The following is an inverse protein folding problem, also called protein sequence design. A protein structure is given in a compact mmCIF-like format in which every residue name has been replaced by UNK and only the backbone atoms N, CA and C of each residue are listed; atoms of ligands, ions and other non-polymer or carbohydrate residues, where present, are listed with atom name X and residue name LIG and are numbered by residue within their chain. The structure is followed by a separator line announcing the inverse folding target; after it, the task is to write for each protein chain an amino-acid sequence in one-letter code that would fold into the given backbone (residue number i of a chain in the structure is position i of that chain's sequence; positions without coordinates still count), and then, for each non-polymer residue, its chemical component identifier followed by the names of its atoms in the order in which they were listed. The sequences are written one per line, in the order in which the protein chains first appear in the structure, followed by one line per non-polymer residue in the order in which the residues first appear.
data_IF_116307730244
#
_entry.id   IF_116307730244
#
_cell.length_a   1.000
_cell.length_b   1.000
_cell.length_c   1.000
_cell.angle_alpha   90.00
_cell.angle_beta   90.00
_cell.angle_gamma   90.00
#
_symmetry.space_group_name_H-M   'P 1'
#
loop_
_entity.id
_entity.type
_entity.pdbx_description
1 polymer ?
#
# COMPACT_ATOMS: atom_id res chain seq x y z
N UNK A 1 6.20 17.76 -7.72
CA UNK A 1 4.91 17.47 -8.26
C UNK A 1 4.60 16.16 -8.53
N UNK A 2 5.47 14.84 -8.69
CA UNK A 2 5.08 13.36 -8.42
C UNK A 2 4.69 12.99 -7.41
N UNK A 3 4.71 13.24 -5.86
CA UNK A 3 4.74 12.96 -4.56
C UNK A 3 3.51 12.98 -4.50
N UNK A 4 2.84 14.63 -5.47
CA UNK A 4 1.61 15.07 -5.00
C UNK A 4 0.76 14.28 -5.95
N UNK A 5 1.38 14.26 -7.06
CA UNK A 5 0.46 13.56 -7.85
C UNK A 5 0.07 11.76 -7.49
N UNK A 6 1.36 11.42 -6.96
CA UNK A 6 1.11 9.67 -6.25
C UNK A 6 0.18 9.78 -5.23
N UNK A 7 0.14 11.05 -4.39
CA UNK A 7 -0.89 11.15 -2.93
C UNK A 7 -2.40 11.55 -3.51
N UNK A 8 -2.41 11.97 -4.65
CA UNK A 8 -3.81 12.58 -5.04
C UNK A 8 -4.26 11.29 -5.28
N UNK A 9 -3.58 10.14 -6.63
CA UNK A 9 -3.97 9.15 -7.14
C UNK A 9 -4.24 7.88 -5.57
N UNK A 10 -3.36 8.27 -4.70
CA UNK A 10 -3.73 7.33 -3.31
C UNK A 10 -4.91 7.60 -2.68
N UNK A 11 -5.44 8.95 -2.61
CA UNK A 11 -6.39 9.56 -1.76
C UNK A 11 -7.65 9.22 -2.26
N UNK A 12 -7.36 9.26 -4.41
CA UNK A 12 -8.32 8.69 -4.73
C UNK A 12 -8.99 7.26 -4.87
N UNK A 13 -7.82 6.52 -4.87
CA UNK A 13 -8.41 5.19 -4.01
C UNK A 13 -9.44 5.11 -3.34
N UNK A 14 -8.59 5.34 -2.16
CA UNK A 14 -9.25 5.68 -0.67
C UNK A 14 -10.54 5.72 -0.60
N UNK A 15 -11.13 7.19 -1.31
CA UNK A 15 -12.61 7.08 -1.85
C UNK A 15 -13.42 6.60 -2.19
N UNK A 16 -12.53 5.68 -3.24
CA UNK A 16 -13.22 4.75 -4.02
C UNK A 16 -13.48 3.49 -3.53
N UNK A 17 -12.62 3.21 -2.59
CA UNK A 17 -12.28 1.70 -1.69
C UNK A 17 -13.15 1.66 -0.31
N UNK A 18 -13.21 3.68 0.42
CA UNK A 18 -13.96 3.14 1.57
C UNK A 18 -16.26 2.79 1.07
N UNK A 19 -15.98 3.60 -0.40
CA UNK A 19 -17.80 3.02 -0.81
C UNK A 19 -17.51 1.43 -1.25
N UNK A 20 -16.39 1.14 -1.66
CA UNK A 20 -16.47 -0.82 -2.35
C UNK A 20 -16.62 -1.78 -1.05
N UNK A 21 -15.32 -1.11 0.05
CA UNK A 21 -15.60 -1.67 1.27
C UNK A 21 -16.84 -1.42 2.28
N UNK A 22 -17.39 -0.36 2.03
CA UNK A 22 -18.61 0.28 3.23
C UNK A 22 -17.68 0.61 4.38
N UNK A 23 -16.68 0.86 4.45
CA UNK A 23 -15.80 1.54 5.42
C UNK A 23 -16.61 2.88 6.09
N UNK A 24 -16.68 2.85 7.63
CA UNK A 24 -17.26 4.10 8.30
C UNK A 24 -16.29 4.80 8.37
N UNK A 25 -15.36 4.38 9.01
CA UNK A 25 -14.19 5.49 9.67
C UNK A 25 -13.00 5.27 9.15
N UNK A 26 -12.49 6.73 8.11
CA UNK A 26 -11.15 7.13 7.99
C UNK A 26 -10.23 7.65 8.03
N UNK A 27 -9.01 7.94 8.72
CA UNK A 27 -8.46 8.46 9.61
C UNK A 27 -8.83 9.03 10.87
N UNK A 28 -9.17 8.19 11.41
CA UNK A 28 -10.32 8.67 12.94
C UNK A 28 -11.41 9.82 12.61
N UNK A 29 -11.72 10.00 11.42
CA UNK A 29 -13.05 10.84 11.18
C UNK A 29 -14.10 10.19 10.17
N UNK A 30 -15.28 10.52 9.47
CA UNK A 30 -16.02 9.41 9.40
C UNK A 30 -15.61 9.80 7.63
N UNK A 31 -15.80 8.57 6.74
CA UNK A 31 -15.30 7.82 5.36
C UNK A 31 -16.22 8.75 4.60
N UNK A 32 -15.88 9.63 3.76
CA UNK A 32 -16.19 10.34 3.03
C UNK A 32 -17.60 10.25 2.65
N UNK A 33 -18.04 8.97 2.23
CA UNK A 33 -19.47 8.49 2.00
C UNK A 33 -20.60 8.67 2.46
N UNK A 34 -20.27 8.62 4.09
CA UNK A 34 -21.09 8.74 4.96
C UNK A 34 -21.80 9.70 5.22
N UNK A 35 -20.67 10.89 4.54
CA UNK A 35 -21.28 12.52 4.49
C UNK A 35 -22.04 12.82 3.33
N UNK A 36 -21.50 12.20 2.41
CA UNK A 36 -21.64 12.87 0.47
C UNK A 36 -22.36 12.01 -0.08
N UNK A 37 -22.63 10.67 0.43
CA UNK A 37 -23.21 9.30 -0.57
C UNK A 37 -22.14 8.80 -0.98
N UNK A 38 -22.40 7.70 -1.64
CA UNK A 38 -21.62 6.88 -2.68
C UNK A 38 -21.39 7.68 -3.91
N UNK A 39 -22.20 8.55 -4.67
CA UNK A 39 -22.19 9.07 -5.59
C UNK A 39 -21.01 10.59 -5.73
N UNK A 40 -21.34 10.75 -3.95
CA UNK A 40 -20.39 12.09 -3.54
C UNK A 40 -18.52 11.51 -3.51
N UNK A 41 -18.29 10.56 -2.85
CA UNK A 41 -17.28 9.67 -2.74
C UNK A 41 -16.65 9.16 -4.38
N UNK A 42 -17.65 9.05 -5.22
CA UNK A 42 -16.79 8.26 -6.57
C UNK A 42 -16.91 9.62 -7.20
N UNK A 43 -17.22 10.38 -7.38
CA UNK A 43 -17.13 11.52 -7.89
C UNK A 43 -15.90 12.28 -7.59
N UNK A 44 -16.01 12.32 -5.68
CA UNK A 44 -14.33 13.18 -5.72
C UNK A 44 -13.02 12.26 -5.74
N UNK A 45 -12.78 11.03 -5.84
CA UNK A 45 -12.10 10.60 -6.26
C UNK A 45 -11.84 10.40 -8.07
N UNK A 46 -12.78 10.46 -8.54
CA UNK A 46 -12.43 10.82 -10.12
C UNK A 46 -11.68 11.99 -10.47
N UNK A 47 -12.45 13.46 -9.42
CA UNK A 47 -11.66 14.40 -9.76
C UNK A 47 -9.87 14.62 -9.19
N UNK A 48 -9.94 13.67 -8.18
CA UNK A 48 -8.55 14.09 -7.93
C UNK A 48 -7.55 12.65 -8.88
N UNK A 49 -8.24 11.63 -9.39
CA UNK A 49 -7.70 10.97 -10.17
C UNK A 49 -7.38 12.07 -11.75
N UNK A 50 -8.33 12.74 -12.23
CA UNK A 50 -8.14 13.75 -13.43
C UNK A 50 -6.68 14.67 -12.76
N UNK A 51 -6.73 15.54 -11.31
CA UNK A 51 -6.06 16.74 -11.06
C UNK A 51 -4.47 15.87 -11.06
N UNK A 52 -4.38 14.50 -10.56
CA UNK A 52 -3.16 13.78 -10.50
C UNK A 52 -2.61 13.49 -12.06
N UNK A 53 -3.63 13.00 -12.91
CA UNK A 53 -3.12 13.02 -14.70
C UNK A 53 -2.41 14.73 -15.57
N UNK A 54 -2.78 15.45 -14.88
CA UNK A 54 -2.94 16.96 -15.40
C UNK A 54 -2.00 17.49 -14.68
N UNK A 55 -1.40 16.77 -13.48
CA UNK A 55 0.10 17.66 -12.82
C UNK A 55 1.45 16.54 -13.54
N UNK A 56 0.74 15.11 -14.25
CA UNK A 56 1.70 14.29 -14.28
C UNK A 56 2.21 14.54 -15.95
N UNK A 57 1.00 14.97 -16.38
CA UNK A 57 1.01 15.26 -17.85
C UNK A 57 1.76 16.92 -18.32
N UNK A 58 1.66 17.91 -17.22
CA UNK A 58 2.43 18.99 -17.48
C UNK A 58 4.21 19.03 -16.64
N UNK A 59 4.05 17.73 -15.33
CA UNK A 59 5.74 17.53 -15.11
C UNK A 59 6.67 17.08 -16.66
N UNK A 60 7.82 17.49 -17.16
CA UNK A 60 8.52 17.21 -17.91
C UNK A 60 8.11 16.64 -19.07
N UNK A 61 6.87 17.33 -19.57
CA UNK A 61 6.17 16.95 -21.06
C UNK A 61 5.76 15.79 -20.77
N UNK A 62 5.07 15.03 -20.20
CA UNK A 62 4.55 13.88 -19.36
C UNK A 62 6.08 12.79 -19.68
N UNK A 63 6.85 13.06 -19.56
CA UNK A 63 8.18 11.97 -19.59
C UNK A 63 7.75 10.31 -18.77
N UNK A 64 7.04 10.88 -17.22
CA UNK A 64 6.69 9.90 -16.47
C UNK A 64 5.70 9.84 -16.50
N UNK A 65 4.91 10.43 -16.96
CA UNK A 65 3.31 9.73 -17.18
C UNK A 65 2.57 7.81 -17.39
N UNK A 66 3.46 7.66 -18.92
CA UNK A 66 3.26 5.91 -19.19
C UNK A 66 3.63 5.38 -18.38
N UNK A 67 4.82 5.44 -17.59
CA UNK A 67 5.30 4.33 -16.09
C UNK A 67 4.69 4.73 -15.11
N UNK A 68 4.27 6.13 -14.72
CA UNK A 68 2.93 5.84 -13.65
C UNK A 68 1.35 5.51 -14.05
N UNK A 69 1.50 5.57 -14.93
CA UNK A 69 -0.15 4.87 -15.84
C UNK A 69 -0.58 3.22 -15.47
N UNK A 70 1.39 2.73 -15.79
CA UNK A 70 1.66 1.36 -15.64
C UNK A 70 0.97 1.04 -14.24
N UNK A 71 1.76 1.60 -13.44
CA UNK A 71 1.84 1.18 -11.74
C UNK A 71 0.15 1.73 -11.38
N UNK A 72 -0.56 2.75 -11.89
CA UNK A 72 -1.76 2.65 -11.19
C UNK A 72 -2.59 1.31 -11.84
N UNK A 73 -2.80 0.81 -13.44
CA UNK A 73 -3.18 -0.11 -13.76
C UNK A 73 -2.90 -1.26 -12.99
N UNK A 74 -1.91 -1.29 -12.52
CA UNK A 74 -1.72 -2.68 -11.59
C UNK A 74 -2.18 -2.51 -10.08
N UNK A 75 -2.44 -1.83 -10.03
CA UNK A 75 -3.18 -1.85 -8.42
C UNK A 75 -4.65 -2.02 -8.55
N UNK A 76 -5.13 -0.95 -9.33
CA UNK A 76 -6.42 -1.22 -9.91
C UNK A 76 -7.34 -2.60 -10.83
N UNK A 77 -5.88 -2.95 -11.28
CA UNK A 77 -6.15 -5.00 -11.97
C UNK A 77 -6.13 -5.82 -10.85
N UNK A 78 -5.22 -5.61 -9.99
CA UNK A 78 -5.14 -6.31 -8.70
C UNK A 78 -5.87 -6.32 -7.70
N UNK A 79 -7.06 -5.00 -7.59
CA UNK A 79 -8.08 -4.64 -6.96
C UNK A 79 -9.27 -5.56 -7.71
N UNK A 80 -9.19 -4.82 -8.89
CA UNK A 80 -10.31 -5.97 -9.51
C UNK A 80 -10.83 -7.63 -9.48
N UNK A 81 -8.99 -7.64 -9.21
CA UNK A 81 -8.97 -9.18 -9.43
C UNK A 81 -9.43 -9.89 -7.71
N UNK A 82 -9.31 -8.80 -7.07
CA UNK A 82 -9.44 -9.40 -5.80
C UNK A 82 -11.01 -9.31 -5.28
N UNK A 83 -11.27 -8.23 -6.03
CA UNK A 83 -13.12 -8.17 -5.64
C UNK A 83 -13.81 -9.08 -6.62
N UNK A 84 -13.41 -9.23 -7.84
CA UNK A 84 -14.26 -10.08 -8.80
C UNK A 84 -13.58 -11.59 -8.45
N UNK A 85 -12.70 -12.00 -8.46
CA UNK A 85 -12.06 -13.64 -8.43
C UNK A 85 -11.92 -13.51 -7.49
N UNK A 86 -11.51 -13.09 -6.32
CA UNK A 86 -11.17 -13.83 -4.96
C UNK A 86 -12.02 -14.30 -4.07
N UNK A 87 -13.32 -13.04 -3.84
CA UNK A 87 -14.35 -12.60 -3.08
C UNK A 87 -14.60 -13.97 -2.82
N UNK A 88 -15.03 -14.15 -1.39
CA UNK A 88 -15.03 -15.62 -0.90
C UNK A 88 -14.98 -16.93 -1.54
N UNK A 89 -13.55 -17.00 -1.74
CA UNK A 89 -12.48 -17.81 -2.03
C UNK A 89 -11.34 -18.17 -1.02
N UNK A 90 -10.82 -18.82 -0.79
CA UNK A 90 -9.97 -19.37 -0.52
C UNK A 90 -8.06 -19.08 -1.03
N UNK A 91 -7.63 -18.57 -0.69
CA UNK A 91 -6.27 -18.08 -1.52
C UNK A 91 -5.29 -18.79 -1.18
N UNK A 92 -3.99 -19.48 -1.34
CA UNK A 92 -2.79 -19.87 -1.23
C UNK A 92 -1.90 -18.75 -0.81
N UNK A 93 -0.63 -19.04 -0.03
CA UNK A 93 0.01 -18.39 0.40
C UNK A 93 0.83 -16.91 -0.61
N UNK A 94 0.89 -17.84 -1.76
CA UNK A 94 1.56 -16.91 -2.78
C UNK A 94 0.83 -16.33 -3.88
N UNK A 95 -0.29 -16.58 -3.36
CA UNK A 95 -1.35 -15.47 -4.18
C UNK A 95 -1.69 -14.56 -2.98
N UNK A 96 -1.87 -14.67 -1.96
CA UNK A 96 -1.93 -13.79 -0.97
C UNK A 96 -0.77 -12.62 -1.22
N UNK A 97 0.49 -13.28 -1.07
CA UNK A 97 1.63 -12.36 -1.27
C UNK A 97 1.71 -11.38 -2.58
N UNK A 98 1.60 -12.19 -3.75
CA UNK A 98 1.03 -11.64 -4.97
C UNK A 98 0.57 -9.96 -5.45
N UNK A 99 -0.80 -10.96 -4.18
CA UNK A 99 -2.05 -9.61 -4.19
C UNK A 99 -1.55 -8.36 -3.76
N UNK A 100 -1.08 -8.65 -2.29
CA UNK A 100 -0.27 -7.78 -1.70
C UNK A 100 0.61 -6.77 -2.05
N UNK A 101 1.38 -7.68 -3.27
CA UNK A 101 2.74 -7.03 -3.75
C UNK A 101 1.73 -5.81 -4.47
N UNK A 102 0.96 -6.21 -5.64
CA UNK A 102 0.93 -5.67 -6.67
C UNK A 102 -0.67 -4.62 -6.34
N UNK A 103 -1.48 -4.65 -4.73
CA UNK A 103 -1.92 -3.85 -4.87
C UNK A 103 -1.31 -2.42 -4.36
N UNK A 104 -0.34 -2.81 -3.58
CA UNK A 104 -0.01 -0.93 -3.05
C UNK A 104 1.55 -0.65 -3.24
N UNK A 105 2.13 -2.23 -3.67
CA UNK A 105 4.05 -1.96 -4.32
C UNK A 105 3.82 -0.89 -4.96
N UNK A 106 3.13 -1.29 -6.12
CA UNK A 106 3.94 -0.18 -7.30
C UNK A 106 3.29 1.48 -7.22
N UNK A 107 2.46 1.92 -6.44
CA UNK A 107 2.84 3.36 -5.79
C UNK A 107 3.99 3.82 -5.36
N UNK A 108 4.44 3.00 -4.17
CA UNK A 108 5.44 2.88 -3.31
C UNK A 108 6.91 3.07 -4.81
N UNK A 109 6.86 1.72 -5.46
CA UNK A 109 7.91 1.37 -6.39
C UNK A 109 7.77 2.95 -7.28
N UNK A 110 6.96 3.14 -7.87
CA UNK A 110 7.25 4.48 -8.84
C UNK A 110 7.76 5.53 -7.64
N UNK A 111 7.41 5.90 -6.68
CA UNK A 111 8.01 7.20 -6.05
C UNK A 111 9.52 6.91 -5.37
N UNK A 112 9.52 5.49 -5.25
CA UNK A 112 11.05 5.12 -5.03
C UNK A 112 12.13 5.12 -6.14
N UNK A 113 11.43 4.72 -7.50
CA UNK A 113 12.40 4.73 -8.75
C UNK A 113 12.76 5.98 -8.89
N UNK A 114 12.01 7.01 -8.79
CA UNK A 114 12.35 8.26 -9.38
C UNK A 114 13.10 9.29 -8.54
N UNK A 115 13.28 8.56 -7.02
CA UNK A 115 14.06 9.05 -6.35
C UNK A 115 15.65 8.80 -6.68
N UNK A 116 15.54 7.66 -7.80
CA UNK A 116 17.29 7.43 -8.22
C UNK A 116 17.77 8.70 -9.44
N UNK A 117 16.77 9.88 -9.86
CA UNK A 117 16.94 10.59 -10.55
C UNK A 117 17.40 9.77 -12.11
N UNK A 118 18.83 10.91 -12.38
CA UNK A 118 19.28 10.18 -13.85
C UNK A 118 20.03 9.18 -13.97
N UNK A 119 20.08 8.06 -12.69
CA UNK A 119 20.75 6.58 -12.44
C UNK A 119 19.88 5.84 -12.70
N UNK A 120 19.77 5.02 -13.93
CA UNK A 120 19.06 4.05 -14.08
C UNK A 120 19.09 2.94 -12.99
N UNK A 121 20.74 2.65 -12.74
CA UNK A 121 20.69 1.66 -11.95
C UNK A 121 20.37 1.32 -10.74
N UNK A 122 20.48 2.33 -10.55
CA UNK A 122 19.61 3.02 -8.90
C UNK A 122 18.27 3.11 -8.97
N UNK A 123 17.72 3.53 -9.95
CA UNK A 123 16.29 3.96 -10.45
C UNK A 123 15.21 2.44 -10.37
N UNK A 124 15.71 1.10 -11.04
CA UNK A 124 16.01 -0.25 -10.89
C UNK A 124 15.91 -0.57 -9.04
N UNK A 125 16.77 -0.38 -8.69
CA UNK A 125 17.17 -1.34 -7.44
C UNK A 125 16.00 -0.59 -6.70
N UNK A 126 15.59 1.11 -6.59
CA UNK A 126 14.84 1.64 -6.29
C UNK A 126 13.27 1.10 -6.03
N UNK A 127 13.09 0.90 -7.46
CA UNK A 127 11.82 0.19 -7.79
C UNK A 127 11.54 -0.65 -7.17
N UNK A 128 12.39 -1.80 -7.09
CA UNK A 128 12.43 -3.41 -6.24
C UNK A 128 12.31 -2.87 -4.92
N UNK A 129 13.33 -2.05 -4.15
CA UNK A 129 12.80 -1.52 -3.09
C UNK A 129 11.50 -1.14 -2.62
N UNK A 130 10.97 -0.52 -3.33
CA UNK A 130 9.73 0.38 -3.02
C UNK A 130 8.48 -1.01 -3.37
N UNK A 131 8.33 -1.89 -4.39
CA UNK A 131 7.59 -3.00 -4.40
C UNK A 131 7.75 -4.16 -3.13
N UNK A 132 8.66 -3.82 -2.37
CA UNK A 132 9.43 -5.00 -1.11
C UNK A 132 8.80 -4.00 0.22
N UNK A 133 8.90 -2.57 -0.03
CA UNK A 133 8.24 -1.82 1.37
C UNK A 133 7.09 -2.06 0.79
N UNK A 134 6.59 -1.53 0.42
CA UNK A 134 4.68 -1.17 -0.67
C UNK A 134 4.07 -2.53 0.06
N UNK A 135 4.91 -3.99 -0.43
CA UNK A 135 4.02 -5.41 -0.05
C UNK A 135 4.87 -5.53 1.88
N UNK A 136 5.48 -5.17 2.29
CA UNK A 136 5.77 -5.09 3.41
C UNK A 136 4.47 -4.78 4.36
N UNK A 137 4.37 -3.26 4.33
CA UNK A 137 2.92 -1.94 4.51
C UNK A 137 1.48 -2.75 4.32
N UNK A 138 1.49 -3.32 3.22
CA UNK A 138 -0.28 -4.20 2.86
C UNK A 138 -0.48 -5.33 3.57
N UNK A 139 0.90 -5.96 4.45
CA UNK A 139 0.76 -7.08 5.07
C UNK A 139 0.64 -6.82 6.49
N UNK A 140 1.39 -5.38 6.85
CA UNK A 140 1.38 -5.06 8.09
C UNK A 140 -0.52 -4.37 8.33
N UNK A 141 -0.79 -4.18 7.01
CA UNK A 141 -2.62 -2.88 7.41
C UNK A 141 -3.78 -4.34 7.00
N UNK A 142 -3.17 -5.73 6.76
CA UNK A 142 -4.03 -6.94 6.64
C UNK A 142 -3.59 -7.26 8.08
N UNK A 143 -2.53 -7.12 9.13
CA UNK A 143 -2.18 -7.59 10.39
C UNK A 143 -3.01 -7.04 10.93
N UNK A 144 -2.75 -5.50 11.01
CA UNK A 144 -3.67 -4.81 11.50
C UNK A 144 -5.59 -5.17 11.69
N UNK A 145 -5.85 -5.48 10.37
CA UNK A 145 -7.52 -5.82 10.07
C UNK A 145 -7.99 -6.63 10.90
N UNK A 146 -6.94 -7.58 11.13
CA UNK A 146 -7.34 -9.03 11.70
C UNK A 146 -7.30 -8.86 13.54
N UNK A 147 -6.23 -7.84 14.07
CA UNK A 147 -5.69 -8.08 15.56
C UNK A 147 -5.99 -6.37 16.02
N UNK A 148 -6.14 -5.43 15.19
CA UNK A 148 -6.03 -4.12 15.79
C UNK A 148 -7.53 -3.63 16.61
N UNK A 149 -6.75 -2.61 17.17
CA UNK A 149 -8.29 -2.19 17.38
C UNK A 149 -9.09 -0.84 16.80
N UNK A 150 -9.90 -0.60 16.60
CA UNK A 150 -10.68 0.76 16.06
C UNK A 150 -10.46 1.92 16.58
N UNK A 151 -10.36 1.90 17.98
CA UNK A 151 -9.88 3.43 18.71
C UNK A 151 -8.48 3.77 18.53
N UNK A 152 -7.42 3.02 17.91
CA UNK A 152 -6.38 3.36 17.92
C UNK A 152 -5.95 3.01 15.91
N UNK A 153 -6.56 1.98 15.48
CA UNK A 153 -6.34 2.21 14.25
C UNK A 153 -6.87 3.55 13.54
N UNK A 154 -8.02 4.48 13.60
CA UNK A 154 -8.49 5.46 13.18
C UNK A 154 -9.25 5.12 11.92
N UNK A 155 -9.25 3.58 11.43
CA UNK A 155 -10.11 3.18 10.61
C UNK A 155 -11.48 1.72 10.88
N UNK A 156 -12.05 1.54 10.40
CA UNK A 156 -12.83 0.67 10.17
C UNK A 156 -12.09 -0.65 10.04
N UNK A 157 -12.30 -1.59 11.49
CA UNK A 157 -11.86 -2.88 11.01
C UNK A 157 -12.18 -4.51 10.83
N UNK A 158 -11.92 -5.49 10.38
CA UNK A 158 -12.42 -6.40 9.78
C UNK A 158 -13.14 -6.23 8.85
N UNK A 159 -13.10 -5.23 7.77
CA UNK A 159 -13.93 -5.25 6.74
C UNK A 159 -12.99 -6.34 5.88
N UNK A 160 -12.46 -6.77 5.84
CA UNK A 160 -11.75 -8.13 4.66
C UNK A 160 -12.94 -9.19 5.16
N UNK A 161 -12.86 -9.46 6.71
CA UNK A 161 -13.55 -10.70 7.09
C UNK A 161 -14.73 -10.35 6.91
N UNK A 162 -15.86 -9.56 7.12
CA UNK A 162 -17.27 -8.74 6.28
C UNK A 162 -17.24 -9.53 5.29
N UNK A 163 -16.43 -8.57 4.53
CA UNK A 163 -16.52 -8.62 2.90
C UNK A 163 -16.00 -10.27 2.30
N UNK A 164 -15.61 -11.22 3.01
CA UNK A 164 -14.97 -12.31 2.70
C UNK A 164 -13.75 -12.20 1.88
N UNK A 165 -12.83 -11.47 2.35
CA UNK A 165 -11.97 -11.08 1.29
C UNK A 165 -10.61 -11.87 1.92
N UNK A 166 -10.08 -12.46 1.38
CA UNK A 166 -9.08 -13.50 1.89
C UNK A 166 -7.58 -12.69 1.87
N UNK A 167 -7.25 -12.79 2.76
CA UNK A 167 -6.03 -11.93 3.22
C UNK A 167 -4.90 -12.72 3.49
N UNK A 168 -3.56 -12.89 3.61
CA UNK A 168 -2.55 -14.12 4.59
C UNK A 168 -2.80 -14.26 6.08
N UNK A 169 -2.91 -13.47 6.68
CA UNK A 169 -3.75 -13.90 8.40
C UNK A 169 -4.37 -14.49 8.12
N UNK A 170 -5.51 -14.76 7.36
CA UNK A 170 -6.43 -15.29 7.75
C UNK A 170 -7.07 -16.39 6.83
N UNK A 171 -6.00 -16.28 5.49
CA UNK A 171 -6.23 -17.57 4.92
C UNK A 171 -5.29 -18.35 4.91
N UNK A 172 -4.69 -19.09 5.87
CA UNK A 172 -3.74 -20.31 6.72
C UNK A 172 -3.27 -20.31 8.34
N UNK A 173 -3.15 -22.08 8.32
CA UNK A 173 -2.98 -21.92 9.49
C UNK A 173 -1.60 -21.29 9.81
N UNK A 174 -1.62 -20.84 11.53
CA UNK A 174 -0.63 -19.81 11.80
C UNK A 174 0.01 -18.48 11.09
N UNK A 175 -1.50 -18.18 10.33
CA UNK A 175 -1.50 -16.99 9.02
C UNK A 175 -0.74 -16.05 9.62
N UNK A 176 -1.10 -15.43 10.89
CA UNK A 176 -0.42 -14.25 11.45
C UNK A 176 0.98 -14.04 11.77
N UNK A 177 1.50 -15.40 11.95
CA UNK A 177 3.22 -15.55 12.46
C UNK A 177 4.44 -15.38 10.72
N UNK A 178 3.24 -16.09 9.72
CA UNK A 178 3.52 -16.07 8.84
C UNK A 178 4.01 -14.58 7.93
N UNK A 179 2.79 -14.07 8.33
CA UNK A 179 2.57 -12.38 7.88
C UNK A 179 3.68 -11.89 8.49
N UNK A 180 3.99 -12.04 9.66
CA UNK A 180 5.14 -10.83 10.37
C UNK A 180 6.24 -11.42 9.87
N UNK A 181 6.48 -12.43 9.52
CA UNK A 181 8.39 -13.15 8.89
C UNK A 181 8.18 -12.69 7.65
N UNK A 182 6.76 -12.33 6.45
CA UNK A 182 7.20 -11.50 5.51
C UNK A 182 7.68 -10.15 5.73
N UNK A 183 6.77 -9.81 6.56
CA UNK A 183 7.04 -8.43 6.90
C UNK A 183 8.62 -7.86 6.92
N UNK A 184 9.06 -8.48 8.03
CA UNK A 184 10.49 -8.64 8.30
C UNK A 184 11.28 -8.75 7.53
N UNK A 185 11.02 -10.13 6.61
CA UNK A 185 11.73 -10.44 5.44
C UNK A 185 11.91 -9.48 4.06
N UNK A 186 10.68 -8.94 4.01
CA UNK A 186 10.90 -8.06 3.13
C UNK A 186 11.37 -6.76 3.56
N UNK A 187 10.87 -6.40 4.53
CA UNK A 187 12.10 -4.83 5.40
C UNK A 187 13.43 -5.42 5.11
N UNK A 188 14.35 -6.18 5.48
CA UNK A 188 15.21 -7.24 5.39
C UNK A 188 16.17 -6.93 3.73
N UNK A 189 15.02 -7.56 2.95
CA UNK A 189 15.52 -7.56 1.94
C UNK A 189 15.69 -6.10 0.70
N UNK A 190 15.13 -4.83 1.23
CA UNK A 190 14.60 -3.67 0.64
C UNK A 190 15.89 -3.23 0.97
N UNK A 191 16.54 -3.58 2.60
CA UNK A 191 17.73 -2.67 2.84
C UNK A 191 19.03 -3.32 2.26
N UNK A 192 18.69 -4.60 2.02
CA UNK A 192 19.97 -5.53 1.30
C UNK A 192 20.34 -4.88 0.30
N UNK A 193 19.29 -4.79 -0.63
CA UNK A 193 19.27 -4.03 -2.19
C UNK A 193 19.70 -2.40 -2.10
N UNK A 194 19.95 -2.19 -1.62
CA UNK A 194 20.73 -0.69 -1.18
C UNK A 194 22.39 -0.63 -0.55
N UNK A 195 22.51 -1.81 -0.16
CA UNK A 195 23.91 -1.98 0.41
C UNK A 195 25.38 -0.96 -0.23
N UNK A 196 25.02 -0.84 -1.80
CA UNK A 196 25.68 -0.05 -2.40
C UNK A 196 25.40 1.32 -2.58
N UNK A 197 24.41 1.61 -1.93
CA UNK A 197 23.71 3.05 -1.56
C UNK A 197 23.46 3.24 -0.47
N UNK A 198 24.96 3.89 0.31
CA UNK A 198 24.65 3.98 2.17
C UNK A 198 23.34 4.94 2.27
N UNK A 199 23.60 6.39 1.07
CA UNK A 199 22.61 7.39 1.67
C UNK A 199 21.40 6.74 1.45
N UNK A 200 20.75 6.04 0.48
CA UNK A 200 19.18 5.76 0.50
C UNK A 200 19.01 4.49 1.67
N UNK A 201 19.70 3.50 1.22
CA UNK A 201 19.59 2.51 2.68
C UNK A 201 19.51 3.64 3.95
N UNK A 202 20.31 4.54 4.15
CA UNK A 202 19.90 5.27 5.84
C UNK A 202 17.97 6.01 5.93
N UNK A 203 18.16 6.34 4.24
CA UNK A 203 16.65 6.75 4.09
C UNK A 203 15.79 6.19 4.40
N UNK A 204 15.99 5.36 3.68
CA UNK A 204 14.85 3.61 4.18
C UNK A 204 15.00 3.28 5.68
N UNK A 205 16.20 3.21 5.85
CA UNK A 205 16.42 2.85 7.65
C UNK A 205 15.04 3.91 8.48
N UNK A 206 15.86 5.23 7.92
CA UNK A 206 14.57 6.38 8.64
C UNK A 206 13.48 6.48 8.71
N UNK A 207 12.88 5.52 7.55
CA UNK A 207 11.43 6.07 7.09
C UNK A 207 10.55 4.44 7.67
N UNK A 208 11.51 3.31 7.53
CA UNK A 208 10.91 2.30 8.51
C UNK A 208 11.30 2.38 9.98
N UNK A 209 11.99 3.16 10.82
CA UNK A 209 11.53 3.30 12.00
C UNK A 209 10.88 4.52 12.57
N UNK A 210 10.48 5.62 11.67
CA UNK A 210 9.49 6.75 11.90
C UNK A 210 8.04 6.20 11.56
N UNK A 211 8.08 5.54 10.15
CA UNK A 211 6.41 5.68 9.82
C UNK A 211 6.15 3.81 9.88
N UNK A 212 6.96 3.08 9.80
CA UNK A 212 6.29 1.44 9.47
C UNK A 212 6.14 1.38 11.08
N UNK A 213 7.51 1.02 11.84
CA UNK A 213 7.63 0.17 12.87
C UNK A 213 6.80 1.17 13.83
N UNK A 214 6.16 2.14 13.91
CA UNK A 214 5.00 2.59 14.74
C UNK A 214 3.60 2.17 14.71
N UNK A 215 3.64 1.53 13.06
CA UNK A 215 2.31 0.85 12.52
C UNK A 215 1.96 -0.69 13.02
N UNK A 216 3.36 -1.11 12.86
CA UNK A 216 3.59 -2.25 13.35
C UNK A 216 3.43 -2.37 14.89
N UNK A 217 4.38 -1.76 15.81
CA UNK A 217 4.11 -1.99 16.87
C UNK A 217 2.75 -0.85 17.69
N UNK A 218 1.67 0.01 17.22
CA UNK A 218 1.08 0.65 18.08
C UNK A 218 0.06 -0.95 18.39
N UNK A 219 -0.01 -1.90 17.97
CA UNK A 219 -1.40 -2.42 17.92
C UNK A 219 -1.26 -4.51 18.02
N UNK A 220 0.31 -4.84 18.15
CA UNK A 220 0.61 -5.83 18.75
C UNK A 220 1.47 -5.53 19.50
N UNK A 221 1.23 -6.53 21.05
CA UNK A 221 2.31 -6.58 21.75
C UNK A 221 3.03 -7.01 21.67
N UNK A 222 3.55 -7.66 20.40
CA UNK A 222 4.74 -8.26 19.78
C UNK A 222 5.67 -7.27 18.81
N UNK A 223 6.88 -6.57 19.49
CA UNK A 223 7.93 -6.26 18.93
C UNK A 223 8.68 -6.80 17.86
N UNK A 224 8.34 -6.00 16.95
CA UNK A 224 8.79 -6.26 15.28
C UNK A 224 10.01 -5.94 15.56
N UNK A 225 11.03 -6.31 15.87
CA UNK A 225 12.74 -5.92 15.65
C UNK A 225 13.05 -5.96 14.36
N UNK A 226 12.76 -4.79 14.18
CA UNK A 226 12.94 -4.16 12.40
C UNK A 226 14.48 -4.55 12.45
N UNK A 227 15.61 -4.92 11.05
CA UNK A 227 17.17 -5.41 11.14
C UNK A 227 17.58 -3.49 10.58
N UNK A 228 18.11 -3.07 12.02
CA UNK A 228 18.72 -1.75 12.30
C UNK A 228 20.10 -1.83 11.60
#
# INVERSE_FOLDING_TARGET
MMCAATELVHTASLCHDDVVDNALIRRSAPAMWQTTGPSGAILVGDLLLCEAIDMLVALEGGRHFPAFMAKVREVVETEAEQELLWRGKDADEDTCLRLARQKTGPLFAFVAAMSGGDDPKLSDVLEEAGYLIGTAYQLADDLLDVIGSESEAGKTLGTDSVRSKTTLPQGCQDGLNITRKHVDALCGSALELLNDYPSQRQALTDYLARDLQPVLNKHSNLLLELPV
#
